data_IF_229131628659
#
_entry.id   IF_229131628659
#
_cell.length_a   1.000
_cell.length_b   1.000
_cell.length_c   1.000
_cell.angle_alpha   90.00
_cell.angle_beta   90.00
_cell.angle_gamma   90.00
#
_symmetry.space_group_name_H-M   'P 1'
#
loop_
_entity.id
_entity.type
_entity.pdbx_description
1 polymer ?
#
# COMPACT_ATOMS: atom_id res chain seq x y z
N UNK A 1 2.84 -6.81 -16.49
CA UNK A 1 3.36 -8.19 -16.90
C UNK A 1 2.67 -9.30 -15.19
N UNK A 2 2.32 -10.43 -15.97
CA UNK A 2 2.02 -11.17 -14.96
C UNK A 2 3.08 -11.90 -14.41
N UNK A 3 2.97 -11.38 -13.00
CA UNK A 3 4.28 -12.10 -12.10
C UNK A 3 3.72 -14.15 -12.25
N UNK A 4 4.79 -14.58 -12.43
CA UNK A 4 4.61 -16.17 -13.12
C UNK A 4 3.72 -17.09 -11.49
N UNK A 5 3.44 -18.16 -11.58
CA UNK A 5 2.13 -18.79 -10.73
C UNK A 5 2.86 -19.08 -9.88
N UNK A 6 4.15 -18.79 -10.20
CA UNK A 6 4.82 -19.40 -8.60
C UNK A 6 5.67 -18.46 -7.53
N UNK A 7 4.70 -16.93 -7.70
CA UNK A 7 5.21 -15.83 -6.68
C UNK A 7 4.51 -15.95 -5.01
N UNK A 8 5.19 -16.07 -4.58
CA UNK A 8 4.96 -15.70 -3.30
C UNK A 8 3.37 -15.42 -2.72
N UNK A 9 3.59 -14.25 -3.28
CA UNK A 9 2.01 -13.22 -3.28
C UNK A 9 0.95 -14.30 -3.87
N UNK A 10 1.34 -14.74 -5.11
CA UNK A 10 0.22 -15.65 -5.78
C UNK A 10 -0.01 -17.01 -4.79
N UNK A 11 0.57 -16.95 -3.91
CA UNK A 11 0.61 -18.24 -3.33
C UNK A 11 -0.29 -18.14 -1.88
N UNK A 12 0.18 -16.95 -1.50
CA UNK A 12 -1.03 -16.18 -0.63
C UNK A 12 -2.11 -15.98 -0.84
N UNK A 13 -2.35 -15.52 -2.29
CA UNK A 13 -3.82 -15.09 -2.54
C UNK A 13 -4.66 -16.92 -2.79
N UNK A 14 -4.29 -17.88 -3.22
CA UNK A 14 -4.66 -19.38 -3.63
C UNK A 14 -4.56 -19.92 -2.22
N UNK A 15 -3.76 -19.45 -0.75
CA UNK A 15 -4.26 -20.30 0.23
C UNK A 15 -5.36 -19.29 0.82
N UNK A 16 -5.42 -18.49 0.63
CA UNK A 16 -6.81 -17.51 0.96
C UNK A 16 -8.20 -18.14 1.00
N UNK A 17 -8.03 -18.26 -0.60
CA UNK A 17 -9.55 -19.14 -1.40
C UNK A 17 -9.80 -20.16 -0.63
N UNK A 18 -8.84 -21.18 -0.37
CA UNK A 18 -8.93 -22.55 0.01
C UNK A 18 -9.05 -22.44 1.51
N UNK A 19 -8.80 -22.16 2.29
CA UNK A 19 -8.53 -22.21 3.76
C UNK A 19 -9.38 -21.20 4.54
N UNK A 20 -9.44 -19.99 3.62
CA UNK A 20 -10.37 -18.78 4.65
C UNK A 20 -11.11 -17.92 3.33
N UNK A 21 -11.95 -18.53 2.87
CA UNK A 21 -12.66 -17.65 1.63
C UNK A 21 -13.05 -16.33 2.21
N UNK A 22 -13.80 -16.19 3.71
CA UNK A 22 -14.15 -15.05 4.09
C UNK A 22 -13.19 -13.59 4.44
N UNK A 23 -12.17 -14.46 4.58
CA UNK A 23 -11.01 -13.33 4.63
C UNK A 23 -10.28 -12.68 3.36
N UNK A 24 -10.71 -13.14 2.13
CA UNK A 24 -10.51 -12.71 1.08
C UNK A 24 -10.61 -11.08 0.89
N UNK A 25 -12.07 -10.83 0.47
CA UNK A 25 -12.21 -9.08 1.29
C UNK A 25 -11.27 -8.20 1.76
N UNK A 26 -10.97 -8.93 3.13
CA UNK A 26 -10.19 -7.62 3.86
C UNK A 26 -9.17 -8.10 3.52
N UNK A 27 -8.40 -9.12 3.25
CA UNK A 27 -7.01 -9.59 2.58
C UNK A 27 -6.40 -8.98 0.94
N UNK A 28 -7.41 -8.59 0.35
CA UNK A 28 -7.09 -8.30 -0.90
C UNK A 28 -7.60 -6.63 -1.38
N UNK A 29 -7.05 -6.70 -2.19
CA UNK A 29 -6.91 -4.94 -2.58
C UNK A 29 -7.55 -4.76 -3.48
N UNK A 30 -8.76 -5.68 -3.70
CA UNK A 30 -9.74 -5.81 -4.63
C UNK A 30 -9.03 -5.12 -6.59
N UNK A 31 -10.16 -4.96 -7.26
CA UNK A 31 -9.78 -4.96 -8.53
C UNK A 31 -10.22 -3.85 -8.98
N UNK A 32 -9.72 -2.99 -9.73
CA UNK A 32 -10.25 -1.67 -10.81
C UNK A 32 -10.06 -1.74 -12.00
N UNK A 33 -11.21 -1.31 -12.10
CA UNK A 33 -12.06 -1.04 -13.79
C UNK A 33 -12.55 -0.60 -14.61
N UNK A 34 -12.86 -0.28 -15.89
CA UNK A 34 -13.68 0.43 -16.14
C UNK A 34 -14.23 0.33 -17.26
N UNK A 35 -15.42 0.89 -17.61
CA UNK A 35 -16.33 0.39 -18.30
C UNK A 35 -17.21 1.37 -19.62
N UNK A 36 -17.23 1.45 -20.47
CA UNK A 36 -18.11 2.64 -21.41
C UNK A 36 -19.94 2.69 -20.83
N UNK A 37 -20.10 1.91 -20.92
CA UNK A 37 -21.66 1.54 -20.01
C UNK A 37 -22.40 0.55 -19.35
N UNK A 38 -23.13 0.51 -18.01
CA UNK A 38 -23.77 0.16 -17.32
C UNK A 38 -25.13 -0.13 -16.94
N UNK A 39 -25.75 -1.52 -17.60
CA UNK A 39 -26.43 -1.15 -17.30
C UNK A 39 -27.37 -2.24 -15.68
N UNK A 40 -27.92 -1.71 -14.94
CA UNK A 40 -28.10 -2.28 -13.80
C UNK A 40 -29.60 -2.71 -13.52
N UNK A 41 -29.67 -3.51 -12.31
CA UNK A 41 -31.11 -3.83 -12.52
C UNK A 41 -31.26 -4.04 -10.23
N UNK A 42 -32.66 -3.39 -9.58
CA UNK A 42 -32.67 -3.36 -7.96
C UNK A 42 -33.59 -4.37 -8.26
N UNK A 43 -33.08 -5.06 -7.17
CA UNK A 43 -33.56 -6.33 -6.77
C UNK A 43 -33.75 -6.67 -5.02
N UNK A 44 -34.53 -6.69 -4.58
CA UNK A 44 -34.38 -7.04 -3.30
C UNK A 44 -33.82 -5.76 -2.33
N UNK A 45 -34.14 -4.65 -2.59
CA UNK A 45 -33.00 -3.32 -2.19
C UNK A 45 -31.80 -3.24 -2.50
N UNK A 46 -31.14 -4.52 -3.04
CA UNK A 46 -29.67 -4.62 -3.63
C UNK A 46 -29.16 -4.22 -5.39
N UNK A 47 -28.68 -3.40 -6.04
CA UNK A 47 -28.14 -3.24 -6.81
C UNK A 47 -27.28 -4.03 -7.46
N UNK A 48 -27.68 -4.83 -8.66
CA UNK A 48 -27.03 -5.59 -9.39
C UNK A 48 -26.56 -4.75 -10.65
N UNK A 49 -25.54 -5.56 -11.62
CA UNK A 49 -24.94 -5.33 -12.51
C UNK A 49 -25.11 -6.04 -13.94
N UNK A 50 -25.93 -5.86 -14.65
CA UNK A 50 -26.48 -6.92 -15.39
C UNK A 50 -25.80 -6.89 -16.58
N UNK A 51 -25.24 -6.09 -17.00
CA UNK A 51 -24.50 -5.96 -18.04
C UNK A 51 -23.32 -4.91 -17.99
N UNK A 52 -22.02 -5.44 -18.68
CA UNK A 52 -21.22 -4.12 -18.83
C UNK A 52 -20.19 -4.03 -20.17
N UNK A 53 -20.35 -2.84 -20.81
CA UNK A 53 -20.06 -3.22 -21.97
C UNK A 53 -18.31 -2.30 -22.29
N UNK A 54 -17.87 -2.94 -22.92
CA UNK A 54 -16.23 -2.49 -22.94
C UNK A 54 -15.64 -2.97 -21.47
N UNK A 55 -15.78 -3.85 -20.93
CA UNK A 55 -15.08 -3.84 -19.58
C UNK A 55 -13.85 -3.88 -19.33
N UNK A 56 -12.94 -3.31 -19.00
CA UNK A 56 -11.40 -3.11 -19.00
C UNK A 56 -10.92 -3.61 -17.37
N UNK A 57 -10.08 -4.48 -17.12
CA UNK A 57 -9.59 -4.60 -15.86
C UNK A 57 -8.02 -4.33 -15.84
N UNK A 58 -8.24 -2.77 -15.21
CA UNK A 58 -6.65 -1.77 -15.16
C UNK A 58 -6.06 -1.92 -14.41
N UNK A 59 -6.45 -2.68 -13.00
CA UNK A 59 -5.47 -3.10 -11.79
C UNK A 59 -6.29 -3.98 -11.54
N UNK A 60 -5.10 -5.32 -10.22
CA UNK A 60 -5.98 -6.57 -9.64
C UNK A 60 -6.03 -7.68 -11.07
N UNK A 61 -4.73 -7.66 -11.99
CA UNK A 61 -5.34 -8.34 -12.44
C UNK A 61 -4.79 -9.95 -12.43
N UNK A 62 -3.07 -10.14 -10.97
CA UNK A 62 -3.18 -11.35 -10.34
C UNK A 62 -4.14 -11.83 -9.59
N UNK A 63 -5.43 -10.51 -8.96
CA UNK A 63 -6.40 -11.40 -8.57
C UNK A 63 -7.20 -12.04 -9.29
N UNK A 64 -7.29 -11.92 -10.29
CA UNK A 64 -8.48 -12.22 -11.49
C UNK A 64 -7.97 -13.58 -11.68
N UNK A 65 -6.56 -13.15 -11.96
CA UNK A 65 -5.86 -14.85 -12.63
C UNK A 65 -5.66 -15.68 -11.48
N UNK A 66 -5.23 -15.49 -10.37
CA UNK A 66 -5.36 -16.36 -9.05
C UNK A 66 -6.57 -16.87 -8.67
N UNK A 67 -8.10 -16.33 -8.73
CA UNK A 67 -9.19 -16.82 -8.60
C UNK A 67 -9.35 -17.66 -9.77
N UNK A 68 -8.98 -17.43 -11.14
CA UNK A 68 -9.19 -18.52 -12.12
C UNK A 68 -8.93 -19.45 -12.15
N UNK A 69 -7.14 -19.60 -11.86
CA UNK A 69 -6.55 -20.83 -11.71
C UNK A 69 -6.83 -21.31 -10.62
N UNK A 70 -7.00 -21.15 -9.56
CA UNK A 70 -7.53 -21.66 -8.30
C UNK A 70 -9.31 -22.56 -8.54
N UNK A 71 -9.92 -22.07 -9.26
CA UNK A 71 -11.26 -22.77 -9.74
C UNK A 71 -10.66 -23.87 -10.89
N UNK A 72 -9.93 -23.24 -11.35
CA UNK A 72 -9.53 -24.57 -12.42
C UNK A 72 -8.81 -25.42 -12.12
N UNK A 73 -8.04 -25.22 -11.39
CA UNK A 73 -7.12 -26.23 -10.76
C UNK A 73 -7.57 -26.95 -9.54
N UNK A 74 -8.10 -26.61 -8.73
CA UNK A 74 -8.94 -27.46 -7.52
C UNK A 74 -10.53 -27.38 -7.67
N UNK A 75 -10.72 -28.66 -7.71
CA UNK A 75 -12.29 -29.02 -7.97
C UNK A 75 -13.17 -28.89 -6.94
N UNK A 76 -12.16 -28.68 -5.80
CA UNK A 76 -13.13 -28.60 -4.07
C UNK A 76 -13.10 -27.24 -3.96
N UNK A 77 -12.45 -26.26 -4.69
CA UNK A 77 -12.28 -25.01 -4.35
C UNK A 77 -13.79 -23.97 -4.11
N UNK A 78 -14.71 -23.94 -3.40
CA UNK A 78 -15.41 -23.03 -3.18
C UNK A 78 -15.41 -21.39 -3.12
N UNK A 79 -16.23 -20.88 -4.05
CA UNK A 79 -15.84 -19.57 -4.33
C UNK A 79 -16.84 -18.60 -3.86
N UNK A 80 -18.36 -19.27 -3.28
CA UNK A 80 -19.20 -18.76 -2.96
C UNK A 80 -19.42 -17.90 -1.86
N UNK A 81 -18.19 -18.49 -1.46
CA UNK A 81 -17.93 -16.87 -0.01
C UNK A 81 -16.30 -16.05 -0.36
N UNK A 82 -16.11 -16.39 -1.58
CA UNK A 82 -14.88 -15.49 -1.80
C UNK A 82 -16.08 -13.68 -2.32
N UNK A 83 -15.42 -13.07 -1.68
CA UNK A 83 -15.83 -11.50 -2.19
C UNK A 83 -14.69 -10.70 -2.70
N UNK A 84 -14.81 -10.10 -3.36
CA UNK A 84 -13.72 -8.92 -4.30
C UNK A 84 -14.16 -7.97 -4.34
N UNK A 85 -14.02 -6.55 -3.78
CA UNK A 85 -13.81 -5.43 -4.11
C UNK A 85 -13.83 -5.12 -5.54
N UNK A 86 -14.55 -3.86 -6.25
CA UNK A 86 -14.09 -3.57 -7.37
C UNK A 86 -14.30 -2.26 -7.61
N UNK A 87 -13.72 -1.26 -7.94
CA UNK A 87 -13.76 0.07 -8.25
C UNK A 87 -13.62 0.33 -9.65
N UNK A 88 -15.56 0.41 -10.45
CA UNK A 88 -15.87 0.28 -11.54
C UNK A 88 -15.94 2.23 -11.71
N UNK A 89 -15.30 2.13 -12.65
CA UNK A 89 -15.24 3.88 -13.68
C UNK A 89 -16.03 3.73 -14.95
N UNK A 90 -17.42 4.03 -14.88
CA UNK A 90 -17.88 4.43 -16.38
C UNK A 90 -17.27 5.22 -16.94
N UNK A 91 -16.98 5.47 -18.08
CA UNK A 91 -16.44 6.51 -19.00
C UNK A 91 -17.69 6.18 -20.58
N UNK A 92 -18.46 7.16 -21.11
CA UNK A 92 -19.50 6.88 -22.07
C UNK A 92 -18.98 7.43 -23.15
N UNK A 93 -17.92 8.73 -23.11
CA UNK A 93 -17.36 9.45 -23.91
C UNK A 93 -15.89 8.49 -24.37
N UNK A 94 -15.78 8.85 -25.88
CA UNK A 94 -14.76 7.84 -26.34
C UNK A 94 -13.41 8.59 -26.42
N UNK A 95 -13.30 10.09 -26.44
CA UNK A 95 -12.00 10.93 -26.81
C UNK A 95 -11.61 10.87 -24.87
N UNK A 96 -12.67 10.85 -23.95
CA UNK A 96 -12.40 10.53 -22.61
C UNK A 96 -11.65 9.68 -22.05
N UNK A 97 -12.40 8.55 -22.75
CA UNK A 97 -11.78 7.01 -22.53
C UNK A 97 -10.29 6.86 -22.97
N UNK A 98 -10.11 7.49 -24.12
CA UNK A 98 -8.43 7.72 -24.47
C UNK A 98 -7.83 7.85 -23.74
N UNK A 99 -8.04 8.93 -22.51
CA UNK A 99 -7.21 10.04 -21.85
C UNK A 99 -7.01 9.09 -20.62
N UNK A 100 -8.28 9.03 -20.06
CA UNK A 100 -8.60 8.75 -18.69
C UNK A 100 -7.92 7.17 -18.68
N UNK A 101 -8.38 6.26 -19.14
CA UNK A 101 -8.33 4.40 -19.17
C UNK A 101 -6.65 4.55 -18.73
N UNK A 102 -5.74 5.43 -19.29
CA UNK A 102 -4.19 4.67 -19.29
C UNK A 102 -4.04 5.78 -18.07
N UNK A 103 -4.57 7.07 -17.53
CA UNK A 103 -4.35 7.78 -16.75
C UNK A 103 -4.62 6.38 -15.15
N UNK A 104 -6.08 6.00 -15.14
CA UNK A 104 -6.88 5.44 -14.23
C UNK A 104 -5.93 4.10 -13.73
N UNK A 105 -5.03 3.31 -14.73
CA UNK A 105 -4.80 2.35 -15.08
C UNK A 105 -3.02 2.68 -14.58
N UNK A 106 -2.30 4.03 -14.63
CA UNK A 106 -1.60 4.46 -14.09
C UNK A 106 -0.80 5.10 -12.74
N UNK A 107 -2.57 5.57 -12.21
CA UNK A 107 -2.55 6.18 -10.78
C UNK A 107 -3.24 4.28 -9.93
N UNK A 108 -3.77 3.94 -10.51
CA UNK A 108 -4.25 2.67 -9.57
C UNK A 108 -2.66 2.02 -9.23
N UNK A 109 -1.79 1.76 -10.37
CA UNK A 109 -1.05 0.56 -10.37
C UNK A 109 0.81 1.68 -9.43
N UNK A 110 0.48 3.03 -9.29
CA UNK A 110 1.24 3.70 -8.89
C UNK A 110 1.36 3.51 -7.31
N UNK A 111 0.16 3.28 -6.60
CA UNK A 111 0.45 2.97 -5.10
C UNK A 111 1.82 2.14 -4.43
N UNK A 112 2.28 3.47 -3.77
CA UNK A 112 3.16 3.13 -2.65
C UNK A 112 3.45 1.22 -2.39
N UNK A 113 4.18 0.86 -2.82
CA UNK A 113 4.31 -0.77 -2.09
C UNK A 113 5.19 -0.60 -0.75
N UNK A 114 3.87 -0.96 0.26
CA UNK A 114 3.87 -0.93 1.49
C UNK A 114 4.92 -2.33 2.03
N UNK A 115 6.23 -1.99 2.45
CA UNK A 115 7.06 -2.84 2.75
C UNK A 115 6.85 -3.66 3.95
N UNK A 116 7.47 -5.26 4.10
CA UNK A 116 7.33 -5.86 5.17
C UNK A 116 8.06 -4.79 6.32
N UNK A 117 9.05 -4.41 6.13
CA UNK A 117 9.86 -3.40 7.23
C UNK A 117 8.93 -2.06 7.54
N UNK A 118 7.96 -1.31 6.49
CA UNK A 118 7.11 -0.52 6.65
C UNK A 118 6.04 -1.46 8.21
N UNK A 119 5.47 -2.73 7.94
CA UNK A 119 4.37 -3.44 8.42
C UNK A 119 5.19 -3.58 9.45
N UNK A 120 6.57 -3.55 10.02
CA UNK A 120 6.89 -3.96 11.03
C UNK A 120 7.24 -3.05 12.28
N UNK A 121 6.46 -1.63 11.56
CA UNK A 121 6.93 -0.22 12.28
C UNK A 121 6.60 -0.36 13.51
N UNK A 122 5.26 -0.90 13.75
CA UNK A 122 4.21 -1.07 15.34
C UNK A 122 5.48 -2.09 16.22
N UNK A 123 5.76 -2.46 15.76
CA UNK A 123 7.38 -3.85 16.56
C UNK A 123 7.48 -2.21 17.95
N UNK A 124 7.18 -3.27 19.16
CA UNK A 124 7.67 -2.29 20.06
C UNK A 124 9.09 -1.74 20.54
N UNK A 125 9.50 -2.91 20.48
CA UNK A 125 11.38 -2.72 20.23
C UNK A 125 11.70 -1.34 19.21
N UNK A 126 11.39 -1.01 17.87
CA UNK A 126 11.39 0.02 16.86
C UNK A 126 10.96 1.32 17.71
N UNK A 127 9.09 1.08 18.04
CA UNK A 127 8.69 2.01 19.01
C UNK A 127 9.89 2.92 20.48
N UNK A 128 10.09 1.88 21.13
CA UNK A 128 11.01 2.18 22.46
C UNK A 128 12.38 2.73 22.03
N UNK A 129 12.73 2.37 20.36
CA UNK A 129 14.32 3.32 19.46
C UNK A 129 13.98 4.41 19.24
N UNK A 130 12.56 4.69 18.88
CA UNK A 130 12.03 6.28 18.62
C UNK A 130 12.15 6.92 19.36
N UNK A 131 10.99 6.65 20.90
CA UNK A 131 11.47 7.31 21.89
C UNK A 131 12.48 7.58 22.63
N UNK A 132 13.56 6.78 22.72
CA UNK A 132 14.98 6.84 22.86
C UNK A 132 15.66 8.11 21.96
N UNK A 133 15.50 8.15 21.06
CA UNK A 133 15.97 9.14 19.73
C UNK A 133 15.84 10.17 20.17
N UNK A 134 13.95 10.84 20.55
CA UNK A 134 13.78 12.11 20.50
C UNK A 134 14.18 12.88 21.90
N UNK A 135 14.70 11.94 22.77
CA UNK A 135 15.09 12.39 24.35
C UNK A 135 16.68 12.22 24.83
N UNK A 136 17.72 11.61 23.78
CA UNK A 136 18.59 11.15 24.27
C UNK A 136 19.68 12.13 23.29
N UNK A 137 20.12 13.45 24.06
CA UNK A 137 21.10 13.97 23.60
C UNK A 137 22.21 13.33 23.50
N UNK A 138 22.90 13.90 22.41
CA UNK A 138 24.94 13.26 22.25
C UNK A 138 25.05 14.45 21.63
N UNK A 139 26.62 14.54 22.35
CA UNK A 139 27.70 15.54 21.42
C UNK A 139 28.00 15.47 20.25
N UNK A 140 27.84 16.45 19.20
CA UNK A 140 27.37 16.48 18.12
C UNK A 140 29.47 16.21 17.84
N UNK A 141 29.48 14.68 16.48
CA UNK A 141 30.05 14.93 16.05
C UNK A 141 31.12 15.83 15.13
N UNK A 142 30.59 16.76 14.90
CA UNK A 142 31.00 17.96 14.23
C UNK A 142 31.36 19.50 15.00
N UNK A 143 30.32 19.34 15.66
CA UNK A 143 30.72 20.21 16.89
C UNK A 143 30.23 20.14 18.55
N UNK A 144 31.95 19.84 18.91
CA UNK A 144 31.83 19.00 20.32
C UNK A 144 31.11 20.36 21.28
N UNK A 145 30.76 21.27 21.09
CA UNK A 145 30.10 22.58 21.74
C UNK A 145 28.51 22.33 21.52
N UNK A 146 27.80 21.62 20.65
CA UNK A 146 26.74 21.41 20.81
C UNK A 146 26.23 19.98 20.70
N UNK A 147 25.01 20.37 21.53
CA UNK A 147 24.54 18.92 21.96
C UNK A 147 23.55 18.53 20.38
N UNK A 148 23.01 17.15 20.03
CA UNK A 148 22.39 17.18 18.89
C UNK A 148 21.27 15.49 19.20
N UNK A 149 20.28 15.50 18.71
CA UNK A 149 19.26 13.93 18.92
C UNK A 149 19.90 13.25 17.63
N UNK A 150 20.12 11.94 17.76
CA UNK A 150 19.86 11.05 16.98
C UNK A 150 18.12 10.93 16.24
N UNK A 151 18.13 10.77 14.92
CA UNK A 151 16.63 10.62 14.61
C UNK A 151 16.55 9.78 13.78
N UNK A 152 15.41 8.43 15.21
CA UNK A 152 15.19 7.49 13.88
C UNK A 152 13.84 7.61 13.12
N UNK A 153 13.70 7.06 11.94
CA UNK A 153 13.15 7.66 11.28
C UNK A 153 12.16 5.95 11.30
N UNK A 154 11.48 5.61 12.12
CA UNK A 154 10.61 4.21 12.45
C UNK A 154 9.78 4.18 11.12
N UNK A 155 9.12 5.46 10.41
CA UNK A 155 8.53 5.51 9.37
C UNK A 155 8.56 5.92 8.35
N UNK A 156 8.61 5.39 7.26
CA UNK A 156 9.72 5.88 5.78
C UNK A 156 9.01 7.66 6.07
N UNK A 157 9.82 8.43 5.69
CA UNK A 157 9.18 10.14 5.28
C UNK A 157 9.21 10.68 6.62
N UNK A 158 9.29 10.32 7.84
CA UNK A 158 8.66 10.94 8.80
C UNK A 158 9.83 12.34 9.28
N UNK A 159 11.20 12.05 8.98
CA UNK A 159 11.75 12.96 9.15
C UNK A 159 11.49 14.43 8.37
N UNK A 160 10.79 14.12 6.97
CA UNK A 160 10.39 15.47 6.12
C UNK A 160 9.06 15.68 6.92
N UNK A 161 8.48 14.62 7.18
CA UNK A 161 6.77 14.98 7.71
C UNK A 161 7.00 15.99 9.23
N UNK A 162 7.88 15.31 10.36
CA UNK A 162 8.11 16.18 11.26
C UNK A 162 8.81 17.63 10.53
N UNK A 163 9.34 18.03 9.74
CA UNK A 163 10.01 19.26 9.24
C UNK A 163 8.57 19.90 8.99
N UNK A 164 8.14 19.50 7.71
CA UNK A 164 6.89 20.03 6.97
C UNK A 164 5.54 20.39 7.73
N UNK A 165 5.75 19.74 9.30
CA UNK A 165 4.50 20.45 9.97
C UNK A 165 4.82 21.40 11.16
N UNK A 166 6.03 22.06 10.43
CA UNK A 166 6.76 23.60 11.20
C UNK A 166 6.07 23.90 10.08
N UNK A 167 5.40 25.38 10.59
CA UNK A 167 5.48 26.63 10.09
C UNK A 167 6.23 27.56 9.78
N UNK A 168 6.86 27.96 10.33
CA UNK A 168 8.12 29.05 10.22
C UNK A 168 9.45 28.21 9.74
N UNK A 169 10.15 29.37 9.04
CA UNK A 169 11.70 28.82 8.57
C UNK A 169 12.27 28.65 10.03
N UNK A 170 12.06 29.62 10.88
CA UNK A 170 12.78 29.53 12.27
C UNK A 170 12.80 28.15 13.05
N UNK A 171 11.61 28.06 13.14
CA UNK A 171 11.47 26.56 13.90
C UNK A 171 11.92 25.46 12.90
N UNK A 172 12.10 25.38 11.22
CA UNK A 172 12.53 24.32 10.71
C UNK A 172 14.31 24.16 11.04
N UNK A 173 14.66 25.75 11.14
CA UNK A 173 15.67 25.64 11.22
C UNK A 173 16.85 24.85 12.51
N UNK A 174 15.96 25.49 13.63
CA UNK A 174 15.75 24.87 15.09
C UNK A 174 15.82 23.13 15.06
N UNK A 175 14.91 22.94 14.09
CA UNK A 175 14.57 21.24 13.93
C UNK A 175 16.09 20.37 13.38
N UNK A 176 16.29 21.58 12.51
CA UNK A 176 17.78 20.52 11.59
C UNK A 176 18.42 20.56 12.41
N UNK A 177 18.85 21.64 13.05
CA UNK A 177 20.05 22.00 14.16
C UNK A 177 19.92 20.75 15.36
N UNK A 178 18.91 20.67 15.84
CA UNK A 178 18.66 19.55 16.94
C UNK A 178 18.86 18.29 16.49
N UNK A 179 18.42 17.90 14.76
CA UNK A 179 18.24 16.82 14.24
C UNK A 179 19.09 16.64 13.04
N UNK A 180 20.11 16.83 12.55
CA UNK A 180 21.02 16.99 12.08
C UNK A 180 20.63 15.78 11.00
N UNK A 181 20.81 16.14 9.90
CA UNK A 181 20.34 14.67 8.54
C UNK A 181 21.70 13.66 8.46
N UNK A 182 22.69 13.69 8.94
CA UNK A 182 23.96 12.91 9.31
C UNK A 182 24.00 12.24 10.15
N UNK A 183 22.65 12.36 11.36
CA UNK A 183 22.45 11.57 12.86
C UNK A 183 21.11 10.96 12.19
N UNK A 184 20.62 11.08 11.04
CA UNK A 184 19.19 10.19 10.71
C UNK A 184 19.79 8.77 10.49
N UNK A 185 18.58 7.64 10.76
CA UNK A 185 19.32 6.28 10.94
C UNK A 185 17.58 5.89 10.47
N UNK A 186 17.62 4.41 9.80
CA UNK A 186 16.06 3.66 9.58
C UNK A 186 16.42 2.62 10.21
N UNK A 187 15.40 1.51 10.03
CA UNK A 187 14.86 0.42 10.66
C UNK A 187 16.33 -0.47 10.10
N UNK A 188 16.45 -0.31 8.52
CA UNK A 188 17.53 -1.42 8.09
C UNK A 188 19.00 -0.93 8.76
N UNK A 189 19.12 -0.01 9.31
CA UNK A 189 20.44 0.25 9.84
C UNK A 189 20.19 -0.41 11.24
N UNK A 190 19.43 -0.04 11.84
CA UNK A 190 19.35 -1.14 13.00
C UNK A 190 19.63 -2.37 12.76
N UNK A 191 19.29 -3.15 12.15
CA UNK A 191 19.60 -4.71 11.73
C UNK A 191 21.14 -5.00 11.28
N UNK A 192 21.84 -3.68 11.03
CA UNK A 192 22.97 -4.03 11.23
C UNK A 192 24.20 -4.08 12.38
N UNK A 193 23.52 -3.85 13.39
CA UNK A 193 23.81 -3.47 14.65
C UNK A 193 23.24 -4.93 15.79
N UNK A 194 22.38 -6.22 15.65
CA UNK A 194 22.39 -7.14 15.79
C UNK A 194 23.08 -8.02 15.30
#
# INVERSE_FOLDING_TARGET
AFLGQTGKFNKGIRDTIREKPQMFLPYNNGITATAENVETMLNDNQLYLTKLLDFQIVNGGQTTASLFHTQKKFKDADLSNVFVQMKLTVIKDVEQKNIEVPNIARYANSQNKVSELDLSSNNPYFVQIESLSRKKYVIDPDNRNMSTLWYFERVNGQYKESLNKLTTPAQQRKFKEQNPTNQKFVKSDVAKYI
#
